data_IF_612674373939
#
_entry.id   IF_612674373939
#
_cell.length_a   1.000
_cell.length_b   1.000
_cell.length_c   1.000
_cell.angle_alpha   90.00
_cell.angle_beta   90.00
_cell.angle_gamma   90.00
#
_symmetry.space_group_name_H-M   'P 1'
#
loop_
_entity.id
_entity.type
_entity.pdbx_description
1 polymer ?
2 branched ?
3 branched ?
4 non-polymer ?
5 non-polymer ?
6 non-polymer ?
7 water ?
#
# COMPACT_ATOMS: atom_id res chain seq x y z
N UNK A 1 -19.99 -16.95 -0.18
CA UNK A 1 -20.16 -18.39 -0.53
C UNK A 1 -19.21 -19.28 0.26
N UNK A 2 -18.03 -19.51 -0.32
CA UNK A 2 -16.97 -20.33 0.28
C UNK A 2 -15.75 -19.41 0.42
N UNK A 3 -14.84 -19.75 1.32
CA UNK A 3 -13.65 -18.93 1.49
C UNK A 3 -12.79 -19.05 0.23
N UNK A 4 -12.19 -17.94 -0.19
CA UNK A 4 -11.35 -17.96 -1.35
C UNK A 4 -10.01 -18.58 -1.00
N UNK A 5 -9.47 -19.36 -1.92
CA UNK A 5 -8.15 -20.01 -1.77
C UNK A 5 -7.24 -19.49 -2.88
N UNK A 6 -5.99 -19.21 -2.55
CA UNK A 6 -5.03 -18.73 -3.54
C UNK A 6 -4.53 -19.89 -4.35
N UNK A 7 -5.35 -20.36 -5.28
CA UNK A 7 -4.97 -21.51 -6.09
C UNK A 7 -4.22 -21.19 -7.38
N UNK A 8 -4.29 -19.94 -7.84
CA UNK A 8 -3.60 -19.57 -9.08
C UNK A 8 -2.25 -18.89 -8.89
N UNK A 9 -1.45 -18.92 -9.97
CA UNK A 9 -0.16 -18.27 -9.95
C UNK A 9 -0.40 -16.94 -10.66
N UNK A 10 0.58 -16.05 -10.67
CA UNK A 10 0.44 -14.74 -11.34
C UNK A 10 0.42 -14.86 -12.86
N UNK A 11 -0.27 -13.94 -13.54
CA UNK A 11 -0.27 -13.95 -14.99
C UNK A 11 1.10 -13.34 -15.40
N UNK A 12 1.51 -13.59 -16.64
CA UNK A 12 2.77 -13.06 -17.14
C UNK A 12 2.56 -11.58 -17.36
N UNK A 13 3.44 -10.78 -16.77
CA UNK A 13 3.34 -9.34 -16.90
C UNK A 13 4.26 -8.89 -18.03
N UNK A 14 3.67 -8.42 -19.13
CA UNK A 14 4.46 -7.97 -20.27
C UNK A 14 4.37 -6.46 -20.42
N UNK A 15 3.38 -5.90 -19.71
CA UNK A 15 3.14 -4.46 -19.63
C UNK A 15 2.00 -4.18 -18.61
N UNK A 16 1.63 -2.92 -18.49
CA UNK A 16 0.56 -2.50 -17.57
C UNK A 16 -0.45 -1.65 -18.31
N UNK A 17 -1.74 -1.96 -18.12
CA UNK A 17 -2.83 -1.22 -18.74
C UNK A 17 -3.54 -0.37 -17.65
N UNK A 18 -4.17 0.73 -18.06
CA UNK A 18 -4.89 1.60 -17.12
C UNK A 18 -6.12 0.87 -16.57
N UNK A 19 -6.28 0.90 -15.25
CA UNK A 19 -7.38 0.22 -14.58
C UNK A 19 -8.38 1.21 -13.98
N UNK A 20 -7.91 2.16 -13.18
CA UNK A 20 -8.80 3.15 -12.61
C UNK A 20 -8.09 4.45 -12.31
N UNK A 21 -8.83 5.54 -12.27
CA UNK A 21 -8.28 6.88 -11.98
C UNK A 21 -9.49 7.71 -11.59
N UNK A 22 -9.41 8.37 -10.43
CA UNK A 22 -10.53 9.18 -9.97
C UNK A 22 -10.42 10.72 -10.16
N UNK A 23 -9.24 11.23 -10.51
CA UNK A 23 -9.04 12.67 -10.72
C UNK A 23 -9.66 13.45 -9.58
N UNK A 24 -9.55 12.92 -8.37
CA UNK A 24 -10.17 13.52 -7.19
C UNK A 24 -9.90 15.00 -6.94
N UNK A 25 -8.63 15.40 -6.97
CA UNK A 25 -8.23 16.79 -6.71
C UNK A 25 -8.76 17.75 -7.80
N UNK A 26 -8.70 17.33 -9.07
CA UNK A 26 -9.21 18.13 -10.18
C UNK A 26 -10.68 18.40 -9.94
N UNK A 27 -11.43 17.33 -9.74
CA UNK A 27 -12.87 17.41 -9.54
C UNK A 27 -13.27 18.15 -8.25
N UNK A 28 -12.56 17.85 -7.17
CA UNK A 28 -12.83 18.44 -5.86
C UNK A 28 -12.60 19.93 -5.74
N UNK A 29 -12.06 20.53 -6.80
CA UNK A 29 -11.82 21.98 -6.84
C UNK A 29 -13.18 22.67 -6.81
N UNK A 30 -14.21 21.97 -7.30
CA UNK A 30 -15.57 22.50 -7.36
C UNK A 30 -16.63 21.42 -7.14
N UNK A 31 -16.44 20.62 -6.11
CA UNK A 31 -17.42 19.60 -5.78
C UNK A 31 -17.02 19.10 -4.37
N UNK A 32 -17.95 18.45 -3.66
CA UNK A 32 -17.71 18.02 -2.30
C UNK A 32 -16.91 16.76 -2.13
N UNK A 33 -15.61 16.89 -2.40
CA UNK A 33 -14.68 15.78 -2.32
C UNK A 33 -13.92 15.84 -0.99
N UNK A 34 -13.87 14.71 -0.32
CA UNK A 34 -13.18 14.59 0.96
C UNK A 34 -11.65 14.65 0.80
N UNK A 35 -10.98 15.26 1.76
CA UNK A 35 -9.53 15.33 1.75
C UNK A 35 -9.14 13.92 2.23
N UNK A 36 -8.15 13.31 1.59
CA UNK A 36 -7.67 11.99 1.98
C UNK A 36 -6.14 11.88 1.87
N UNK A 37 -5.66 10.65 2.07
CA UNK A 37 -4.26 10.22 1.90
C UNK A 37 -4.23 8.72 2.27
N UNK A 38 -3.12 8.05 1.99
CA UNK A 38 -2.96 6.63 2.28
C UNK A 38 -4.07 5.79 1.63
N UNK A 39 -4.25 5.94 0.31
CA UNK A 39 -5.28 5.19 -0.43
C UNK A 39 -4.82 3.79 -0.82
N UNK A 40 -5.75 3.00 -1.33
CA UNK A 40 -5.48 1.66 -1.86
C UNK A 40 -6.70 1.17 -2.62
N UNK A 41 -6.64 -0.04 -3.16
CA UNK A 41 -7.75 -0.61 -3.90
C UNK A 41 -7.95 -2.02 -3.34
N UNK A 42 -9.19 -2.49 -3.32
CA UNK A 42 -9.49 -3.82 -2.80
C UNK A 42 -10.80 -4.35 -3.42
N UNK A 43 -10.81 -5.63 -3.76
CA UNK A 43 -11.97 -6.26 -4.40
C UNK A 43 -12.81 -7.15 -3.52
N UNK A 44 -14.10 -7.16 -3.81
CA UNK A 44 -15.04 -8.03 -3.16
C UNK A 44 -15.32 -8.99 -4.33
N UNK A 45 -16.00 -10.11 -4.08
CA UNK A 45 -16.28 -11.05 -5.16
C UNK A 45 -17.08 -10.46 -6.31
N UNK A 46 -17.87 -9.44 -6.04
CA UNK A 46 -18.68 -8.83 -7.10
C UNK A 46 -18.38 -7.37 -7.44
N UNK A 47 -17.41 -6.75 -6.77
CA UNK A 47 -17.08 -5.34 -7.02
C UNK A 47 -15.69 -4.96 -6.49
N UNK A 48 -15.00 -4.04 -7.17
CA UNK A 48 -13.70 -3.56 -6.69
C UNK A 48 -13.90 -2.09 -6.36
N UNK A 49 -13.35 -1.66 -5.23
CA UNK A 49 -13.53 -0.27 -4.80
C UNK A 49 -12.25 0.45 -4.40
N UNK A 50 -12.34 1.78 -4.33
CA UNK A 50 -11.21 2.59 -3.89
C UNK A 50 -11.38 2.75 -2.37
N UNK A 51 -10.26 2.83 -1.66
CA UNK A 51 -10.20 2.96 -0.21
C UNK A 51 -9.19 4.06 0.14
N UNK A 52 -9.37 4.71 1.30
CA UNK A 52 -8.43 5.73 1.78
C UNK A 52 -8.81 6.21 3.17
N UNK A 53 -7.91 6.97 3.76
CA UNK A 53 -8.14 7.55 5.05
C UNK A 53 -8.56 9.01 4.86
N UNK A 54 -9.84 9.26 5.09
CA UNK A 54 -10.39 10.60 4.98
C UNK A 54 -9.80 11.45 6.08
N UNK A 55 -9.88 12.77 5.92
CA UNK A 55 -9.38 13.69 6.94
C UNK A 55 -10.58 14.39 7.59
N UNK A 56 -11.77 13.91 7.23
CA UNK A 56 -13.00 14.45 7.78
C UNK A 56 -13.30 15.88 7.41
N UNK A 57 -13.08 16.25 6.14
CA UNK A 57 -13.34 17.60 5.64
C UNK A 57 -13.23 17.56 4.11
N UNK A 58 -13.83 18.53 3.42
CA UNK A 58 -13.72 18.58 1.96
C UNK A 58 -12.44 19.37 1.65
N UNK A 59 -11.94 19.28 0.42
CA UNK A 59 -10.73 19.98 0.04
C UNK A 59 -10.93 21.48 0.06
N UNK A 60 -12.07 21.93 -0.46
CA UNK A 60 -12.39 23.35 -0.49
C UNK A 60 -12.82 23.87 0.88
N UNK A 61 -13.12 22.95 1.80
CA UNK A 61 -13.55 23.34 3.13
C UNK A 61 -12.46 24.01 3.91
N UNK A 62 -12.84 24.92 4.80
CA UNK A 62 -11.88 25.64 5.62
C UNK A 62 -11.15 24.68 6.56
N UNK A 63 -11.78 23.56 6.93
CA UNK A 63 -11.12 22.59 7.82
C UNK A 63 -10.03 21.80 7.10
N UNK A 64 -9.80 22.10 5.82
CA UNK A 64 -8.77 21.42 5.03
C UNK A 64 -7.40 21.97 5.47
N UNK A 65 -7.40 23.12 6.13
CA UNK A 65 -6.17 23.72 6.60
C UNK A 65 -5.61 22.81 7.68
N UNK A 66 -4.44 22.23 7.44
CA UNK A 66 -3.83 21.39 8.46
C UNK A 66 -3.79 19.89 8.21
N UNK A 67 -4.44 19.45 7.14
CA UNK A 67 -4.50 18.04 6.79
C UNK A 67 -3.17 17.40 6.40
N UNK A 68 -2.07 18.10 6.61
CA UNK A 68 -0.78 17.50 6.35
C UNK A 68 -0.51 16.49 7.50
N UNK A 69 -1.14 16.70 8.66
CA UNK A 69 -1.00 15.81 9.82
C UNK A 69 -1.62 14.43 9.57
N UNK A 70 -0.91 13.38 9.98
CA UNK A 70 -1.36 11.99 9.77
C UNK A 70 -2.40 11.38 10.70
N UNK A 71 -2.41 11.76 11.97
CA UNK A 71 -3.31 11.15 12.94
C UNK A 71 -4.14 12.16 13.70
N UNK A 72 -5.46 12.06 13.56
CA UNK A 72 -6.39 12.96 14.25
C UNK A 72 -7.63 12.16 14.52
N UNK A 73 -8.54 12.73 15.32
CA UNK A 73 -9.79 12.08 15.68
C UNK A 73 -10.79 12.20 14.54
N UNK A 74 -10.43 12.88 13.46
CA UNK A 74 -11.36 13.10 12.35
C UNK A 74 -11.12 12.26 11.12
N UNK A 75 -10.20 11.31 11.22
CA UNK A 75 -9.88 10.44 10.11
C UNK A 75 -10.71 9.17 10.22
N UNK A 76 -10.91 8.50 9.09
CA UNK A 76 -11.69 7.25 9.04
C UNK A 76 -11.35 6.51 7.74
N UNK A 77 -11.46 5.18 7.73
CA UNK A 77 -11.23 4.44 6.49
C UNK A 77 -12.57 4.51 5.73
N UNK A 78 -12.53 4.98 4.49
CA UNK A 78 -13.75 5.06 3.69
C UNK A 78 -13.52 4.31 2.39
N UNK A 79 -14.57 3.85 1.76
CA UNK A 79 -14.41 3.19 0.47
C UNK A 79 -15.48 3.81 -0.42
N UNK A 80 -15.26 3.75 -1.72
CA UNK A 80 -16.20 4.34 -2.66
C UNK A 80 -16.04 3.63 -4.01
N UNK A 81 -17.01 3.80 -4.92
CA UNK A 81 -16.94 3.15 -6.25
C UNK A 81 -15.69 3.44 -7.08
N UNK A 82 -15.22 2.39 -7.75
CA UNK A 82 -14.04 2.47 -8.60
C UNK A 82 -14.02 3.66 -9.55
N UNK A 83 -12.92 4.40 -9.48
CA UNK A 83 -12.67 5.56 -10.33
C UNK A 83 -13.54 6.79 -10.09
N UNK A 84 -14.38 6.74 -9.07
CA UNK A 84 -15.19 7.89 -8.69
C UNK A 84 -14.33 8.61 -7.64
N UNK A 85 -14.58 9.90 -7.35
CA UNK A 85 -13.73 10.50 -6.32
C UNK A 85 -14.39 10.22 -4.97
N UNK A 86 -13.63 10.32 -3.88
CA UNK A 86 -14.22 10.09 -2.54
C UNK A 86 -15.01 11.34 -2.15
N UNK A 87 -16.32 11.33 -2.37
CA UNK A 87 -17.15 12.50 -2.05
C UNK A 87 -17.88 12.31 -0.72
N UNK A 88 -18.41 13.39 -0.16
CA UNK A 88 -19.13 13.32 1.10
C UNK A 88 -20.37 12.41 0.95
N UNK A 89 -20.95 12.42 -0.25
CA UNK A 89 -22.17 11.68 -0.56
C UNK A 89 -22.03 10.24 -1.09
N UNK A 90 -20.84 9.83 -1.54
CA UNK A 90 -20.68 8.45 -2.05
C UNK A 90 -19.68 7.62 -1.23
N UNK A 91 -19.09 8.20 -0.19
CA UNK A 91 -18.09 7.47 0.60
C UNK A 91 -18.72 6.72 1.76
N UNK A 92 -18.31 5.47 1.92
CA UNK A 92 -18.82 4.61 2.98
C UNK A 92 -17.73 4.43 4.00
N UNK A 93 -18.03 4.75 5.26
CA UNK A 93 -17.04 4.61 6.33
C UNK A 93 -16.97 3.13 6.74
N UNK A 94 -15.76 2.56 6.70
CA UNK A 94 -15.55 1.16 7.09
C UNK A 94 -15.22 1.08 8.60
N UNK A 95 -14.57 2.11 9.12
CA UNK A 95 -14.21 2.20 10.54
C UNK A 95 -13.50 3.52 10.80
N UNK A 96 -13.39 3.85 12.08
CA UNK A 96 -12.76 5.08 12.54
C UNK A 96 -11.29 4.89 12.97
N UNK A 97 -10.39 5.72 12.43
CA UNK A 97 -8.98 5.59 12.74
C UNK A 97 -8.01 6.25 11.75
N UNK A 98 -6.72 6.20 12.07
CA UNK A 98 -5.73 6.84 11.21
C UNK A 98 -4.70 5.93 10.59
N UNK A 99 -5.01 4.64 10.57
CA UNK A 99 -4.15 3.59 9.98
C UNK A 99 -5.08 2.43 9.74
N UNK A 100 -4.96 1.78 8.58
CA UNK A 100 -5.85 0.70 8.25
C UNK A 100 -5.38 -0.33 7.24
N UNK A 101 -6.21 -1.35 7.11
CA UNK A 101 -6.05 -2.43 6.15
C UNK A 101 -7.46 -3.01 5.98
N UNK A 102 -7.67 -3.79 4.92
CA UNK A 102 -8.99 -4.36 4.64
C UNK A 102 -8.85 -5.44 3.57
N UNK A 103 -9.64 -6.50 3.68
CA UNK A 103 -9.62 -7.56 2.67
C UNK A 103 -10.86 -8.44 2.77
N UNK A 104 -11.29 -8.99 1.64
CA UNK A 104 -12.46 -9.88 1.59
C UNK A 104 -11.96 -11.31 1.60
N UNK A 105 -12.58 -12.18 2.40
CA UNK A 105 -12.12 -13.55 2.47
C UNK A 105 -12.90 -14.45 1.53
N UNK A 106 -13.82 -13.85 0.78
CA UNK A 106 -14.59 -14.63 -0.17
C UNK A 106 -16.01 -14.74 0.31
N UNK A 107 -16.19 -14.67 1.62
CA UNK A 107 -17.51 -14.74 2.22
C UNK A 107 -17.91 -13.32 2.60
N UNK A 108 -17.03 -12.64 3.32
CA UNK A 108 -17.27 -11.26 3.71
C UNK A 108 -15.96 -10.53 3.97
N UNK A 109 -16.06 -9.24 4.27
CA UNK A 109 -14.90 -8.40 4.46
C UNK A 109 -14.45 -8.11 5.88
N UNK A 110 -13.14 -8.01 6.06
CA UNK A 110 -12.54 -7.68 7.33
C UNK A 110 -11.87 -6.33 7.14
N UNK A 111 -12.15 -5.39 8.03
CA UNK A 111 -11.54 -4.07 7.97
C UNK A 111 -10.92 -3.79 9.34
N UNK A 112 -9.76 -3.14 9.35
CA UNK A 112 -9.07 -2.84 10.61
C UNK A 112 -8.66 -1.39 10.63
N UNK A 113 -9.03 -0.68 11.72
CA UNK A 113 -8.66 0.73 11.88
C UNK A 113 -8.03 0.88 13.25
N UNK A 114 -6.97 1.66 13.30
CA UNK A 114 -6.26 1.90 14.55
C UNK A 114 -6.47 3.36 14.88
N UNK A 115 -6.75 3.67 16.14
CA UNK A 115 -6.93 5.04 16.54
C UNK A 115 -6.34 5.25 17.93
N UNK A 116 -6.34 6.48 18.38
CA UNK A 116 -5.82 6.78 19.69
C UNK A 116 -4.62 7.71 19.66
N UNK A 117 -4.15 8.12 20.84
CA UNK A 117 -2.99 9.01 20.96
C UNK A 117 -1.78 8.11 20.70
N UNK A 118 -0.63 8.72 20.44
CA UNK A 118 0.59 7.95 20.13
C UNK A 118 0.99 6.87 21.12
N UNK A 119 0.79 7.12 22.41
CA UNK A 119 1.16 6.15 23.43
C UNK A 119 0.03 5.29 23.93
N UNK A 120 -1.12 5.33 23.26
CA UNK A 120 -2.24 4.55 23.75
C UNK A 120 -3.22 4.16 22.64
N UNK A 121 -2.69 3.84 21.48
CA UNK A 121 -3.55 3.47 20.38
C UNK A 121 -4.06 2.03 20.50
N UNK A 122 -5.10 1.72 19.72
CA UNK A 122 -5.70 0.39 19.71
C UNK A 122 -6.28 0.07 18.32
N UNK A 123 -6.26 -1.19 17.95
CA UNK A 123 -6.82 -1.64 16.69
C UNK A 123 -8.19 -2.30 16.96
N UNK A 124 -9.17 -2.00 16.10
CA UNK A 124 -10.49 -2.60 16.21
C UNK A 124 -10.66 -3.35 14.90
N UNK A 125 -10.91 -4.65 15.00
CA UNK A 125 -11.06 -5.51 13.84
C UNK A 125 -12.54 -5.73 13.59
N UNK A 126 -12.98 -5.29 12.42
CA UNK A 126 -14.36 -5.39 11.98
C UNK A 126 -14.49 -6.54 11.00
N UNK A 127 -15.60 -7.28 11.08
CA UNK A 127 -15.84 -8.37 10.14
C UNK A 127 -17.35 -8.39 9.87
N UNK A 128 -17.73 -8.37 8.59
CA UNK A 128 -19.14 -8.34 8.23
C UNK A 128 -19.78 -7.03 8.73
N UNK A 129 -18.98 -5.95 8.68
CA UNK A 129 -19.36 -4.59 9.09
C UNK A 129 -19.72 -4.44 10.56
N UNK A 130 -19.24 -5.38 11.37
CA UNK A 130 -19.48 -5.37 12.82
C UNK A 130 -18.14 -5.47 13.52
N UNK A 131 -17.98 -4.78 14.67
CA UNK A 131 -16.70 -4.86 15.39
C UNK A 131 -16.64 -6.21 16.10
N UNK A 132 -15.51 -6.92 15.97
CA UNK A 132 -15.36 -8.25 16.57
C UNK A 132 -14.22 -8.39 17.58
N UNK A 133 -13.04 -7.87 17.24
CA UNK A 133 -11.87 -7.97 18.12
C UNK A 133 -11.14 -6.64 18.29
N UNK A 134 -10.46 -6.46 19.43
CA UNK A 134 -9.71 -5.24 19.67
C UNK A 134 -8.35 -5.64 20.19
N UNK A 135 -7.31 -4.92 19.76
CA UNK A 135 -5.94 -5.19 20.17
C UNK A 135 -5.31 -3.90 20.68
N UNK A 136 -4.89 -3.87 21.94
CA UNK A 136 -4.27 -2.66 22.50
C UNK A 136 -2.78 -2.55 22.13
N UNK A 137 -2.28 -1.31 22.06
CA UNK A 137 -0.86 -1.03 21.74
C UNK A 137 0.03 -1.88 22.65
N UNK A 138 1.07 -2.51 22.08
CA UNK A 138 1.99 -3.32 22.90
C UNK A 138 3.31 -2.60 23.14
N UNK A 139 3.61 -1.61 22.32
CA UNK A 139 4.85 -0.86 22.48
C UNK A 139 4.58 0.62 22.78
N UNK A 140 3.29 0.99 22.83
CA UNK A 140 2.87 2.36 23.14
C UNK A 140 3.57 3.45 22.34
N UNK A 141 3.75 3.18 21.06
CA UNK A 141 4.39 4.15 20.15
C UNK A 141 3.81 3.98 18.75
N UNK A 142 2.68 4.63 18.53
CA UNK A 142 1.99 4.61 17.26
C UNK A 142 1.78 3.22 16.63
N UNK A 143 0.89 2.43 17.22
CA UNK A 143 0.55 1.13 16.65
C UNK A 143 0.10 1.46 15.21
N UNK A 144 0.59 0.74 14.21
CA UNK A 144 0.23 1.09 12.83
C UNK A 144 0.19 -0.15 11.93
N UNK A 145 -0.50 -0.07 10.79
CA UNK A 145 -0.56 -1.25 9.95
C UNK A 145 -0.25 -1.02 8.49
N UNK A 146 -0.79 -1.84 7.61
CA UNK A 146 -0.42 -1.80 6.20
C UNK A 146 -0.68 -0.59 5.30
N UNK A 147 -1.89 -0.02 5.36
CA UNK A 147 -2.32 1.11 4.52
C UNK A 147 -2.61 0.61 3.10
N UNK A 148 -2.86 -0.69 2.97
CA UNK A 148 -3.25 -1.30 1.71
C UNK A 148 -3.93 -2.64 2.04
N UNK A 149 -4.51 -3.32 1.06
CA UNK A 149 -5.22 -4.54 1.38
C UNK A 149 -4.44 -5.73 1.94
N UNK A 150 -5.11 -6.52 2.78
CA UNK A 150 -4.52 -7.74 3.32
C UNK A 150 -4.96 -8.82 2.33
N UNK A 151 -4.55 -10.06 2.56
CA UNK A 151 -4.93 -11.14 1.65
C UNK A 151 -5.41 -12.34 2.48
N UNK A 152 -6.39 -13.07 1.98
CA UNK A 152 -6.90 -14.24 2.72
C UNK A 152 -6.74 -15.54 1.95
N UNK A 153 -6.69 -16.65 2.70
CA UNK A 153 -6.60 -17.99 2.12
C UNK A 153 -7.39 -18.93 3.07
N UNK A 154 -8.48 -19.48 2.57
CA UNK A 154 -9.36 -20.37 3.34
C UNK A 154 -9.82 -19.77 4.67
N UNK A 155 -10.19 -18.50 4.65
CA UNK A 155 -10.66 -17.84 5.86
C UNK A 155 -9.61 -17.13 6.67
N UNK A 156 -8.35 -17.54 6.50
CA UNK A 156 -7.23 -16.95 7.26
C UNK A 156 -6.63 -15.77 6.52
N UNK A 157 -6.70 -14.60 7.15
CA UNK A 157 -6.19 -13.34 6.59
C UNK A 157 -5.07 -12.72 7.44
N UNK A 158 -3.79 -12.96 7.08
CA UNK A 158 -2.68 -12.39 7.87
C UNK A 158 -2.56 -10.88 7.68
N UNK A 159 -2.18 -10.20 8.75
CA UNK A 159 -2.02 -8.76 8.72
C UNK A 159 -0.74 -8.42 9.48
N UNK A 160 0.05 -7.50 8.92
CA UNK A 160 1.29 -7.10 9.55
C UNK A 160 1.10 -5.77 10.27
N UNK A 161 1.50 -5.73 11.54
CA UNK A 161 1.40 -4.54 12.39
C UNK A 161 2.80 -4.19 12.90
N UNK A 162 3.03 -2.93 13.24
CA UNK A 162 4.27 -2.50 13.85
C UNK A 162 3.92 -1.55 14.99
N UNK A 163 4.60 -1.68 16.12
CA UNK A 163 4.40 -0.79 17.25
C UNK A 163 5.82 -0.52 17.75
N UNK A 164 6.12 0.76 17.98
CA UNK A 164 7.45 1.12 18.43
C UNK A 164 8.08 2.16 17.50
N UNK A 165 9.37 2.40 17.68
CA UNK A 165 10.11 3.39 16.90
C UNK A 165 10.09 3.28 15.39
N UNK A 166 10.17 4.45 14.74
CA UNK A 166 10.22 4.55 13.29
C UNK A 166 11.66 4.83 12.85
N UNK A 167 12.54 5.01 13.85
CA UNK A 167 13.95 5.34 13.63
C UNK A 167 14.91 4.43 14.40
N UNK A 168 14.48 3.20 14.63
CA UNK A 168 15.28 2.24 15.35
C UNK A 168 14.46 0.97 15.37
N UNK A 169 14.93 -0.09 16.02
CA UNK A 169 14.16 -1.35 16.07
C UNK A 169 12.76 -1.15 16.67
N UNK A 170 11.76 -1.83 16.11
CA UNK A 170 10.39 -1.72 16.59
C UNK A 170 9.82 -3.12 16.84
N UNK A 171 8.57 -3.22 17.26
CA UNK A 171 7.97 -4.54 17.49
C UNK A 171 6.89 -4.85 16.47
N UNK A 172 7.25 -5.68 15.50
CA UNK A 172 6.34 -6.07 14.44
C UNK A 172 5.75 -7.44 14.76
N UNK A 173 4.46 -7.57 14.47
CA UNK A 173 3.73 -8.81 14.71
C UNK A 173 2.92 -9.15 13.48
N UNK A 174 2.77 -10.44 13.25
CA UNK A 174 1.95 -10.90 12.14
C UNK A 174 0.77 -11.58 12.82
N UNK A 175 -0.43 -11.05 12.57
CA UNK A 175 -1.64 -11.63 13.15
C UNK A 175 -2.37 -12.46 12.11
N UNK A 176 -2.84 -13.64 12.51
CA UNK A 176 -3.60 -14.50 11.61
C UNK A 176 -5.04 -14.44 12.13
N UNK A 177 -5.90 -13.79 11.34
CA UNK A 177 -7.31 -13.62 11.70
C UNK A 177 -8.18 -14.53 10.86
N UNK A 178 -9.29 -14.98 11.44
CA UNK A 178 -10.27 -15.76 10.69
C UNK A 178 -11.60 -15.27 11.22
N UNK A 179 -12.40 -14.69 10.34
CA UNK A 179 -13.69 -14.15 10.74
C UNK A 179 -13.53 -13.09 11.83
N UNK A 180 -12.45 -12.32 11.74
CA UNK A 180 -12.20 -11.25 12.68
C UNK A 180 -11.65 -11.68 14.01
N UNK A 181 -11.46 -12.97 14.20
CA UNK A 181 -10.93 -13.46 15.47
C UNK A 181 -9.46 -13.79 15.28
N UNK A 182 -8.68 -13.60 16.33
CA UNK A 182 -7.26 -13.89 16.26
C UNK A 182 -7.03 -15.39 16.44
N UNK A 183 -6.47 -16.03 15.43
CA UNK A 183 -6.17 -17.45 15.52
C UNK A 183 -4.78 -17.61 16.14
N UNK A 184 -3.89 -16.68 15.77
CA UNK A 184 -2.51 -16.70 16.21
C UNK A 184 -1.81 -15.40 15.83
N UNK A 185 -0.70 -15.13 16.50
CA UNK A 185 0.15 -14.00 16.16
C UNK A 185 1.58 -14.40 16.48
N UNK A 186 2.53 -13.87 15.71
CA UNK A 186 3.92 -14.16 15.97
C UNK A 186 4.72 -12.90 15.79
N UNK A 187 5.87 -12.82 16.46
CA UNK A 187 6.73 -11.65 16.31
C UNK A 187 7.45 -11.82 14.97
N UNK A 188 7.82 -10.72 14.35
CA UNK A 188 8.52 -10.78 13.07
C UNK A 188 9.81 -11.56 13.24
N UNK A 189 10.18 -12.33 12.23
CA UNK A 189 11.42 -13.09 12.23
C UNK A 189 12.13 -12.86 10.90
N UNK A 190 13.31 -13.46 10.77
CA UNK A 190 14.08 -13.32 9.55
C UNK A 190 15.11 -12.20 9.65
N UNK A 191 15.59 -11.76 8.50
CA UNK A 191 16.62 -10.72 8.44
C UNK A 191 16.13 -9.28 8.22
N UNK A 192 14.83 -9.05 8.02
CA UNK A 192 14.33 -7.68 7.84
C UNK A 192 14.53 -6.98 9.20
N UNK A 193 15.17 -5.81 9.18
CA UNK A 193 15.50 -5.05 10.42
C UNK A 193 14.46 -4.06 10.94
N UNK A 194 13.58 -3.61 10.06
CA UNK A 194 12.50 -2.68 10.43
C UNK A 194 11.40 -2.89 9.40
N UNK A 195 10.14 -3.00 9.86
CA UNK A 195 8.98 -3.24 8.97
C UNK A 195 7.85 -2.22 9.14
N UNK A 196 7.36 -1.70 8.01
CA UNK A 196 6.27 -0.74 8.00
C UNK A 196 5.46 -0.83 6.73
N UNK A 197 4.19 -0.51 6.82
CA UNK A 197 3.29 -0.48 5.68
C UNK A 197 3.47 -1.55 4.63
N UNK A 198 3.24 -2.80 4.97
CA UNK A 198 3.42 -3.87 3.99
C UNK A 198 2.40 -3.90 2.86
N UNK A 199 2.87 -4.11 1.64
CA UNK A 199 2.02 -4.21 0.45
C UNK A 199 2.03 -5.69 0.07
N UNK A 200 0.87 -6.35 0.17
CA UNK A 200 0.79 -7.78 -0.07
C UNK A 200 -0.10 -8.27 -1.20
N UNK A 201 0.16 -9.50 -1.62
CA UNK A 201 -0.62 -10.17 -2.66
C UNK A 201 -0.44 -11.66 -2.46
N UNK A 202 -1.31 -12.46 -3.06
CA UNK A 202 -1.19 -13.90 -2.90
C UNK A 202 -1.33 -14.70 -4.18
N UNK A 203 -0.63 -15.83 -4.20
CA UNK A 203 -0.70 -16.75 -5.33
C UNK A 203 -0.13 -18.08 -4.84
N UNK A 204 -0.69 -19.16 -5.33
CA UNK A 204 -0.24 -20.50 -4.97
C UNK A 204 -0.05 -20.73 -3.48
N UNK A 205 -1.08 -20.38 -2.71
CA UNK A 205 -1.10 -20.56 -1.26
C UNK A 205 0.04 -19.91 -0.50
N UNK A 206 0.52 -18.78 -1.00
CA UNK A 206 1.58 -18.05 -0.34
C UNK A 206 1.32 -16.56 -0.46
N UNK A 207 1.55 -15.80 0.61
CA UNK A 207 1.32 -14.35 0.59
C UNK A 207 2.68 -13.65 0.67
N UNK A 208 2.91 -12.75 -0.28
CA UNK A 208 4.16 -11.99 -0.36
C UNK A 208 3.86 -10.54 -0.04
N UNK A 209 4.66 -9.98 0.86
CA UNK A 209 4.50 -8.59 1.28
C UNK A 209 5.81 -7.83 1.08
N UNK A 210 5.73 -6.68 0.40
CA UNK A 210 6.91 -5.84 0.18
C UNK A 210 6.62 -4.65 1.08
N UNK A 211 7.50 -4.44 2.05
CA UNK A 211 7.29 -3.39 3.02
C UNK A 211 8.28 -2.25 2.96
N UNK A 212 8.31 -1.48 4.04
CA UNK A 212 9.16 -0.29 4.17
C UNK A 212 10.02 -0.35 5.44
N UNK A 213 11.34 -0.27 5.26
CA UNK A 213 12.30 -0.25 6.36
C UNK A 213 12.54 1.23 6.53
N UNK A 214 11.79 1.85 7.42
CA UNK A 214 11.94 3.27 7.59
C UNK A 214 13.29 3.65 8.22
N UNK A 215 13.77 2.76 9.08
CA UNK A 215 15.00 3.00 9.81
C UNK A 215 16.28 3.12 9.00
N UNK A 216 16.64 2.10 8.23
CA UNK A 216 17.88 2.18 7.46
C UNK A 216 17.89 1.75 6.01
N UNK A 217 17.03 0.81 5.64
CA UNK A 217 17.06 0.31 4.27
C UNK A 217 16.46 1.11 3.12
N UNK A 218 17.18 1.18 2.00
CA UNK A 218 16.73 1.86 0.81
C UNK A 218 16.29 0.75 -0.15
N UNK A 219 16.65 -0.49 0.21
CA UNK A 219 16.17 -1.64 -0.56
C UNK A 219 14.89 -1.97 0.25
N UNK A 220 13.94 -2.73 -0.28
CA UNK A 220 12.73 -3.02 0.48
C UNK A 220 12.67 -4.39 1.15
N UNK A 221 12.27 -4.43 2.44
CA UNK A 221 12.16 -5.71 3.15
C UNK A 221 10.97 -6.48 2.60
N UNK A 222 11.05 -7.80 2.65
CA UNK A 222 10.01 -8.67 2.13
C UNK A 222 9.63 -9.73 3.16
N UNK A 223 8.33 -9.89 3.37
CA UNK A 223 7.84 -10.91 4.30
C UNK A 223 6.99 -11.89 3.49
N UNK A 224 7.34 -13.18 3.55
CA UNK A 224 6.55 -14.18 2.86
C UNK A 224 5.84 -14.95 3.95
N UNK A 225 4.53 -15.12 3.78
CA UNK A 225 3.72 -15.78 4.78
C UNK A 225 3.06 -17.05 4.28
N UNK A 226 3.00 -18.06 5.14
CA UNK A 226 2.31 -19.31 4.81
C UNK A 226 1.00 -19.20 5.62
N UNK A 227 -0.15 -18.94 4.96
CA UNK A 227 -1.41 -18.82 5.69
C UNK A 227 -1.98 -20.12 6.22
N UNK A 228 -1.40 -21.23 5.80
CA UNK A 228 -1.87 -22.51 6.31
C UNK A 228 -1.05 -22.90 7.54
N UNK A 229 0.28 -22.90 7.43
CA UNK A 229 1.11 -23.22 8.58
C UNK A 229 1.10 -22.02 9.51
N UNK A 230 0.66 -20.89 8.99
CA UNK A 230 0.62 -19.66 9.75
C UNK A 230 2.02 -19.35 10.25
N UNK A 231 2.97 -19.37 9.31
CA UNK A 231 4.36 -19.05 9.60
C UNK A 231 4.88 -18.11 8.50
N UNK A 232 6.05 -17.53 8.69
CA UNK A 232 6.62 -16.59 7.73
C UNK A 232 8.16 -16.49 7.76
N UNK A 233 8.70 -15.75 6.82
CA UNK A 233 10.13 -15.49 6.73
C UNK A 233 10.23 -14.07 6.31
N UNK A 234 11.42 -13.51 6.41
CA UNK A 234 11.65 -12.15 5.99
C UNK A 234 13.09 -11.99 5.52
N UNK A 235 13.27 -11.08 4.56
CA UNK A 235 14.58 -10.77 4.00
C UNK A 235 14.41 -9.43 3.30
N UNK A 236 15.36 -9.09 2.43
CA UNK A 236 15.28 -7.87 1.67
C UNK A 236 15.33 -8.27 0.21
N UNK A 237 14.90 -7.35 -0.66
CA UNK A 237 14.98 -7.60 -2.09
C UNK A 237 16.51 -7.45 -2.34
N UNK A 238 17.13 -8.49 -2.92
CA UNK A 238 18.57 -8.53 -3.20
C UNK A 238 19.05 -7.52 -4.25
N UNK A 239 18.26 -7.36 -5.29
CA UNK A 239 18.60 -6.48 -6.40
C UNK A 239 19.20 -5.10 -6.09
N UNK A 240 20.20 -4.67 -6.89
CA UNK A 240 20.82 -3.37 -6.70
C UNK A 240 19.88 -2.23 -7.17
N UNK A 241 18.75 -2.59 -7.79
CA UNK A 241 17.76 -1.57 -8.24
C UNK A 241 16.96 -1.16 -6.96
N UNK A 242 17.39 -0.11 -6.27
CA UNK A 242 16.73 0.30 -5.03
C UNK A 242 15.35 0.95 -5.24
N UNK A 243 14.38 0.56 -4.39
CA UNK A 243 13.01 1.05 -4.55
C UNK A 243 12.31 1.84 -3.43
N UNK A 244 13.03 2.22 -2.37
CA UNK A 244 12.39 3.06 -1.37
C UNK A 244 12.68 4.52 -1.79
N UNK A 245 12.28 5.47 -0.97
CA UNK A 245 12.51 6.88 -1.26
C UNK A 245 12.36 7.71 0.01
N UNK A 246 13.29 8.63 0.28
CA UNK A 246 14.48 8.95 -0.54
C UNK A 246 15.47 7.77 -0.50
N UNK A 247 16.43 7.77 -1.41
CA UNK A 247 17.36 6.65 -1.46
C UNK A 247 18.64 7.08 -2.14
N UNK A 248 19.72 6.31 -1.93
CA UNK A 248 20.98 6.65 -2.58
C UNK A 248 20.84 6.23 -4.05
N UNK A 249 21.88 6.46 -4.85
CA UNK A 249 21.80 6.06 -6.24
C UNK A 249 21.97 4.56 -6.31
N UNK A 250 21.52 3.98 -7.42
CA UNK A 250 21.61 2.54 -7.60
C UNK A 250 23.05 2.06 -7.71
N UNK A 251 23.43 1.03 -6.91
CA UNK A 251 24.77 0.43 -6.91
C UNK A 251 24.74 -0.69 -7.96
N UNK A 252 25.78 -1.53 -8.02
CA UNK A 252 25.80 -2.63 -9.00
C UNK A 252 25.47 -3.93 -8.31
N UNK A 253 25.47 -3.89 -6.99
CA UNK A 253 25.13 -5.07 -6.22
C UNK A 253 24.35 -4.62 -4.98
N UNK A 254 23.23 -5.31 -4.70
CA UNK A 254 22.41 -4.97 -3.56
C UNK A 254 22.72 -5.80 -2.32
N UNK A 255 21.78 -5.80 -1.37
CA UNK A 255 21.92 -6.55 -0.13
C UNK A 255 20.67 -7.42 0.10
N UNK A 256 20.90 -8.70 0.37
CA UNK A 256 19.85 -9.67 0.57
C UNK A 256 19.30 -9.78 1.98
N UNK A 257 20.16 -9.58 2.98
CA UNK A 257 19.74 -9.73 4.35
C UNK A 257 20.06 -8.59 5.27
N UNK A 258 20.20 -7.39 4.71
CA UNK A 258 20.47 -6.22 5.53
C UNK A 258 19.98 -5.03 4.79
N UNK A 259 19.73 -3.94 5.50
CA UNK A 259 19.25 -2.75 4.81
C UNK A 259 20.40 -2.16 3.98
N UNK A 260 20.10 -1.69 2.76
CA UNK A 260 21.12 -1.07 1.96
C UNK A 260 21.22 0.34 2.57
N UNK A 261 22.41 0.75 3.03
CA UNK A 261 22.59 2.08 3.65
C UNK A 261 22.63 3.31 2.75
N UNK A 262 22.58 4.47 3.38
CA UNK A 262 22.64 5.70 2.63
C UNK A 262 21.58 6.70 3.04
N UNK A 263 20.44 6.21 3.51
CA UNK A 263 19.33 7.06 3.94
C UNK A 263 18.66 6.43 5.14
N UNK A 264 18.53 7.20 6.21
CA UNK A 264 17.92 6.70 7.43
C UNK A 264 16.65 7.42 7.79
N UNK A 265 15.87 6.78 8.65
CA UNK A 265 14.67 7.38 9.16
C UNK A 265 13.74 8.06 8.17
N UNK A 266 13.40 7.35 7.11
CA UNK A 266 12.47 7.87 6.13
C UNK A 266 12.19 6.81 5.09
N UNK A 267 11.16 7.02 4.29
CA UNK A 267 10.83 6.04 3.29
C UNK A 267 9.47 6.36 2.73
N UNK A 268 8.90 5.42 1.99
CA UNK A 268 7.58 5.60 1.39
C UNK A 268 6.99 4.20 1.22
N UNK A 269 5.67 4.08 1.37
CA UNK A 269 5.04 2.79 1.20
C UNK A 269 5.22 2.42 -0.25
N UNK A 270 5.60 1.16 -0.53
CA UNK A 270 5.80 0.71 -1.89
C UNK A 270 5.47 -0.77 -2.07
N UNK A 271 5.75 -1.33 -3.25
CA UNK A 271 5.41 -2.72 -3.51
C UNK A 271 6.24 -3.31 -4.63
N UNK A 272 6.00 -4.60 -4.89
CA UNK A 272 6.66 -5.32 -5.96
C UNK A 272 5.97 -6.66 -6.19
N UNK A 273 6.21 -7.26 -7.34
CA UNK A 273 5.68 -8.60 -7.65
C UNK A 273 6.93 -9.44 -7.88
N UNK A 274 7.19 -10.35 -6.96
CA UNK A 274 8.40 -11.20 -7.00
C UNK A 274 8.02 -12.59 -7.47
N UNK A 275 8.22 -12.82 -8.77
CA UNK A 275 7.83 -14.07 -9.42
C UNK A 275 8.87 -14.59 -10.45
N UNK A 276 10.09 -14.88 -9.99
CA UNK A 276 11.13 -15.36 -10.88
C UNK A 276 11.45 -14.32 -11.95
N UNK A 277 11.44 -14.74 -13.22
CA UNK A 277 11.72 -13.80 -14.30
C UNK A 277 10.55 -12.80 -14.45
N UNK A 278 9.35 -13.22 -14.07
CA UNK A 278 8.15 -12.38 -14.12
C UNK A 278 8.17 -11.44 -12.89
N UNK A 279 9.32 -10.85 -12.58
CA UNK A 279 9.40 -9.96 -11.44
C UNK A 279 9.41 -8.51 -11.86
N UNK A 280 8.53 -7.71 -11.25
CA UNK A 280 8.44 -6.28 -11.56
C UNK A 280 8.50 -5.43 -10.29
N UNK A 281 9.31 -4.37 -10.33
CA UNK A 281 9.43 -3.49 -9.17
C UNK A 281 8.89 -2.11 -9.47
N UNK A 282 8.21 -1.53 -8.50
CA UNK A 282 7.69 -0.19 -8.66
C UNK A 282 8.58 0.71 -7.84
N UNK A 283 8.68 1.97 -8.25
CA UNK A 283 9.47 2.96 -7.53
C UNK A 283 9.34 4.36 -8.10
N UNK A 284 9.60 5.35 -7.24
CA UNK A 284 9.58 6.75 -7.67
C UNK A 284 10.80 6.90 -8.58
N UNK A 285 10.72 7.80 -9.55
CA UNK A 285 11.84 8.05 -10.45
C UNK A 285 12.89 8.82 -9.65
N UNK A 286 12.46 9.84 -8.92
CA UNK A 286 13.36 10.65 -8.11
C UNK A 286 13.93 9.86 -6.93
N UNK A 287 15.21 10.07 -6.60
CA UNK A 287 15.80 9.38 -5.46
C UNK A 287 15.71 10.31 -4.26
N UNK A 288 15.22 11.53 -4.50
CA UNK A 288 15.09 12.56 -3.45
C UNK A 288 13.69 12.76 -2.86
N UNK A 289 12.65 12.63 -3.69
CA UNK A 289 11.31 12.84 -3.18
C UNK A 289 10.28 12.02 -3.92
N UNK A 290 9.04 12.11 -3.45
CA UNK A 290 7.90 11.39 -4.00
C UNK A 290 7.48 12.07 -5.28
N UNK A 291 8.33 11.86 -6.28
CA UNK A 291 8.16 12.45 -7.58
C UNK A 291 8.31 11.39 -8.66
N UNK A 292 7.35 11.33 -9.58
CA UNK A 292 7.38 10.34 -10.65
C UNK A 292 7.17 8.93 -10.14
N UNK A 293 6.94 8.01 -11.07
CA UNK A 293 6.74 6.62 -10.70
C UNK A 293 6.95 5.75 -11.92
N UNK A 294 7.68 4.66 -11.74
CA UNK A 294 7.96 3.74 -12.84
C UNK A 294 7.90 2.28 -12.41
N UNK A 295 7.63 1.41 -13.39
CA UNK A 295 7.59 -0.04 -13.17
C UNK A 295 8.81 -0.55 -13.93
N UNK A 296 9.59 -1.44 -13.30
CA UNK A 296 10.79 -2.02 -13.90
C UNK A 296 10.79 -3.56 -13.76
N UNK A 297 11.02 -4.25 -14.88
CA UNK A 297 11.05 -5.70 -14.83
C UNK A 297 12.48 -6.06 -14.44
N UNK A 298 12.62 -6.69 -13.26
CA UNK A 298 13.93 -7.06 -12.77
C UNK A 298 13.85 -8.54 -12.45
N UNK A 299 14.21 -9.39 -13.42
CA UNK A 299 14.16 -10.84 -13.21
C UNK A 299 14.96 -11.29 -11.98
N UNK A 300 14.29 -12.05 -11.13
CA UNK A 300 14.86 -12.59 -9.91
C UNK A 300 15.35 -11.57 -8.90
N UNK A 301 14.78 -10.36 -8.92
CA UNK A 301 15.16 -9.27 -8.01
C UNK A 301 15.31 -9.68 -6.54
N UNK A 302 14.37 -10.47 -6.04
CA UNK A 302 14.40 -10.89 -4.64
C UNK A 302 15.64 -11.70 -4.24
N UNK A 303 16.13 -12.52 -5.16
CA UNK A 303 17.25 -13.42 -4.89
C UNK A 303 18.57 -13.17 -5.58
N UNK A 304 18.60 -12.22 -6.51
CA UNK A 304 19.80 -11.94 -7.29
C UNK A 304 20.30 -10.53 -6.99
N UNK A 305 21.40 -10.44 -6.24
CA UNK A 305 21.97 -9.16 -5.81
C UNK A 305 22.65 -8.30 -6.88
N UNK A 306 22.56 -8.73 -8.12
CA UNK A 306 23.14 -7.97 -9.22
C UNK A 306 22.09 -7.77 -10.30
N UNK A 307 20.86 -8.23 -10.06
CA UNK A 307 19.79 -8.11 -11.06
C UNK A 307 19.49 -6.66 -11.42
N UNK A 308 19.45 -6.39 -12.73
CA UNK A 308 19.18 -5.06 -13.26
C UNK A 308 17.94 -5.12 -14.18
N UNK A 309 17.34 -3.97 -14.54
CA UNK A 309 16.15 -4.01 -15.39
C UNK A 309 16.30 -4.55 -16.82
N UNK A 310 15.26 -5.23 -17.30
CA UNK A 310 15.25 -5.77 -18.67
C UNK A 310 14.12 -5.13 -19.53
N UNK A 311 13.19 -4.45 -18.86
CA UNK A 311 12.07 -3.80 -19.51
C UNK A 311 11.53 -2.82 -18.50
N UNK A 312 10.70 -1.90 -18.94
CA UNK A 312 10.16 -0.96 -17.99
C UNK A 312 8.95 -0.24 -18.51
N UNK A 313 8.27 0.50 -17.65
CA UNK A 313 7.13 1.28 -18.09
C UNK A 313 7.02 2.45 -17.14
N UNK A 314 6.92 3.65 -17.70
CA UNK A 314 6.80 4.84 -16.89
C UNK A 314 5.31 4.98 -16.55
N UNK A 315 5.00 5.31 -15.30
CA UNK A 315 3.63 5.48 -14.86
C UNK A 315 3.30 6.96 -14.63
N UNK A 316 4.23 7.66 -13.99
CA UNK A 316 4.08 9.08 -13.69
C UNK A 316 5.42 9.76 -14.03
N UNK A 317 5.37 10.87 -14.76
CA UNK A 317 6.62 11.57 -15.12
C UNK A 317 7.30 12.14 -13.89
N UNK A 318 8.61 12.28 -13.96
CA UNK A 318 9.35 12.80 -12.82
C UNK A 318 9.00 14.25 -12.57
N UNK A 319 8.19 14.82 -13.45
CA UNK A 319 7.81 16.21 -13.26
C UNK A 319 6.47 16.29 -12.55
N UNK A 320 5.97 15.15 -12.11
CA UNK A 320 4.70 15.11 -11.41
C UNK A 320 4.87 14.40 -10.08
N UNK A 321 4.04 14.79 -9.13
CA UNK A 321 4.07 14.21 -7.80
C UNK A 321 3.44 12.82 -7.70
N UNK A 322 4.10 11.93 -6.95
CA UNK A 322 3.58 10.59 -6.73
C UNK A 322 3.36 10.45 -5.23
N UNK A 323 3.67 9.28 -4.68
CA UNK A 323 3.47 9.05 -3.26
C UNK A 323 3.43 7.57 -2.96
N UNK A 324 2.53 7.14 -2.07
CA UNK A 324 2.41 5.72 -1.73
C UNK A 324 1.96 4.87 -2.93
N UNK A 325 2.26 3.58 -2.89
CA UNK A 325 1.88 2.65 -3.93
C UNK A 325 1.78 1.30 -3.24
N UNK A 326 0.87 0.46 -3.70
CA UNK A 326 0.68 -0.84 -3.09
C UNK A 326 0.02 -1.80 -4.05
N UNK A 327 -0.02 -3.07 -3.64
CA UNK A 327 -0.58 -4.11 -4.47
C UNK A 327 -2.00 -4.54 -4.08
N UNK A 328 -2.71 -5.09 -5.05
CA UNK A 328 -4.05 -5.65 -4.86
C UNK A 328 -4.30 -6.46 -6.13
N UNK A 329 -5.23 -7.39 -6.06
CA UNK A 329 -5.59 -8.17 -7.23
C UNK A 329 -7.04 -8.56 -7.07
N UNK A 330 -7.71 -8.77 -8.19
CA UNK A 330 -9.09 -9.22 -8.16
C UNK A 330 -8.98 -10.76 -8.15
N UNK A 331 -9.07 -11.33 -6.95
CA UNK A 331 -8.99 -12.77 -6.76
C UNK A 331 -10.23 -13.50 -7.23
N UNK A 332 -11.22 -12.74 -7.68
CA UNK A 332 -12.49 -13.30 -8.13
C UNK A 332 -12.77 -13.13 -9.64
N UNK A 333 -11.72 -12.82 -10.40
CA UNK A 333 -11.84 -12.66 -11.85
C UNK A 333 -11.80 -14.05 -12.50
N UNK A 334 -12.15 -14.13 -13.78
CA UNK A 334 -12.12 -15.40 -14.51
C UNK A 334 -10.70 -15.65 -14.97
N UNK A 335 -10.47 -16.78 -15.62
CA UNK A 335 -9.14 -17.03 -16.09
C UNK A 335 -8.39 -17.99 -15.21
N UNK A 336 -7.19 -18.35 -15.65
CA UNK A 336 -6.34 -19.32 -14.97
C UNK A 336 -5.25 -18.72 -14.13
N UNK A 337 -5.17 -17.40 -14.08
CA UNK A 337 -4.13 -16.75 -13.32
C UNK A 337 -4.63 -15.47 -12.67
N UNK A 338 -3.88 -14.99 -11.68
CA UNK A 338 -4.22 -13.75 -10.97
C UNK A 338 -3.49 -12.62 -11.68
N UNK A 339 -4.24 -11.60 -12.09
CA UNK A 339 -3.67 -10.44 -12.77
C UNK A 339 -3.16 -9.42 -11.75
N UNK A 340 -1.86 -9.24 -11.72
CA UNK A 340 -1.23 -8.31 -10.79
C UNK A 340 -1.71 -6.88 -11.05
N UNK A 341 -2.05 -6.16 -9.98
CA UNK A 341 -2.45 -4.75 -10.11
C UNK A 341 -1.73 -3.94 -9.04
N UNK A 342 -1.80 -2.62 -9.17
CA UNK A 342 -1.21 -1.70 -8.21
C UNK A 342 -1.82 -0.32 -8.35
N UNK A 343 -1.66 0.50 -7.32
CA UNK A 343 -2.13 1.88 -7.34
C UNK A 343 -0.95 2.76 -6.93
N UNK A 344 -1.00 4.04 -7.33
CA UNK A 344 -0.01 5.01 -6.95
C UNK A 344 -0.84 6.18 -6.40
N UNK A 345 -0.47 6.67 -5.23
CA UNK A 345 -1.15 7.77 -4.59
C UNK A 345 -0.46 9.00 -5.19
N UNK A 346 -1.23 9.96 -5.70
CA UNK A 346 -0.67 11.19 -6.28
C UNK A 346 -0.93 12.35 -5.30
N UNK A 347 0.04 12.60 -4.41
CA UNK A 347 -0.09 13.65 -3.40
C UNK A 347 0.03 15.06 -3.94
N UNK A 348 -0.92 15.88 -3.51
CA UNK A 348 -0.96 17.28 -3.91
C UNK A 348 -1.03 18.10 -2.65
N UNK A 349 -0.50 19.32 -2.71
CA UNK A 349 -0.53 20.21 -1.56
C UNK A 349 0.73 20.08 -0.74
N UNK A 350 0.60 20.25 0.56
CA UNK A 350 1.75 20.19 1.43
C UNK A 350 2.37 18.80 1.57
N UNK A 351 3.68 18.73 1.80
CA UNK A 351 4.61 19.85 1.95
C UNK A 351 5.24 20.40 0.68
N UNK A 352 5.11 19.70 -0.44
CA UNK A 352 5.73 20.14 -1.67
C UNK A 352 5.08 21.35 -2.29
N UNK A 353 3.76 21.43 -2.20
CA UNK A 353 3.04 22.56 -2.78
C UNK A 353 2.42 23.34 -1.64
N UNK A 354 3.24 24.18 -1.01
CA UNK A 354 2.75 24.92 0.15
C UNK A 354 1.98 26.21 -0.05
N UNK A 355 1.55 26.48 -1.28
CA UNK A 355 0.76 27.68 -1.54
C UNK A 355 -0.66 27.44 -0.96
N UNK A 356 -1.02 26.16 -0.78
CA UNK A 356 -2.30 25.74 -0.21
C UNK A 356 -1.98 25.23 1.20
N UNK A 357 -2.97 25.23 2.09
CA UNK A 357 -2.79 24.81 3.46
C UNK A 357 -3.14 23.38 3.74
N UNK A 358 -3.55 22.70 2.67
CA UNK A 358 -3.97 21.32 2.79
C UNK A 358 -3.03 20.35 2.14
N UNK A 359 -3.32 19.08 2.37
CA UNK A 359 -2.61 17.97 1.78
C UNK A 359 -3.67 16.94 1.41
N UNK A 360 -3.64 16.47 0.17
CA UNK A 360 -4.57 15.44 -0.27
C UNK A 360 -3.92 14.60 -1.37
N UNK A 361 -4.74 13.91 -2.14
CA UNK A 361 -4.25 13.07 -3.23
C UNK A 361 -5.37 12.60 -4.14
N UNK A 362 -4.98 12.00 -5.27
CA UNK A 362 -5.93 11.37 -6.16
C UNK A 362 -5.30 9.99 -6.38
N UNK A 363 -5.99 9.09 -7.08
CA UNK A 363 -5.50 7.74 -7.29
C UNK A 363 -5.39 7.36 -8.77
N UNK A 364 -4.33 6.62 -9.12
CA UNK A 364 -4.19 6.08 -10.47
C UNK A 364 -3.88 4.61 -10.17
N UNK A 365 -4.44 3.72 -10.98
CA UNK A 365 -4.27 2.29 -10.76
C UNK A 365 -4.13 1.56 -12.11
N UNK A 366 -3.28 0.55 -12.14
CA UNK A 366 -3.04 -0.25 -13.34
C UNK A 366 -3.02 -1.73 -12.97
N UNK A 367 -3.18 -2.58 -13.99
CA UNK A 367 -3.12 -4.04 -13.85
C UNK A 367 -2.27 -4.53 -15.01
N UNK A 368 -1.73 -5.74 -14.89
CA UNK A 368 -0.86 -6.28 -15.92
C UNK A 368 -1.57 -6.79 -17.15
N UNK A 369 -0.86 -6.74 -18.28
CA UNK A 369 -1.36 -7.24 -19.55
C UNK A 369 -0.30 -8.20 -20.07
N UNK A 370 -0.75 -9.22 -20.80
CA UNK A 370 0.20 -10.15 -21.39
C UNK A 370 0.68 -9.56 -22.71
N UNK A 371 0.03 -8.49 -23.16
CA UNK A 371 0.43 -7.80 -24.38
C UNK A 371 1.56 -6.86 -24.03
N UNK A 372 2.21 -6.27 -25.03
CA UNK A 372 3.27 -5.28 -24.78
C UNK A 372 2.68 -3.96 -25.25
N UNK A 373 1.91 -3.34 -24.35
CA UNK A 373 1.21 -2.09 -24.61
C UNK A 373 2.03 -0.82 -24.57
N UNK A 374 1.59 0.14 -25.40
CA UNK A 374 2.24 1.43 -25.43
C UNK A 374 1.98 2.03 -24.06
N UNK A 375 2.84 2.96 -23.65
CA UNK A 375 2.67 3.58 -22.35
C UNK A 375 2.29 5.06 -22.49
N UNK A 376 1.70 5.61 -21.42
CA UNK A 376 1.33 7.02 -21.31
C UNK A 376 1.70 7.34 -19.87
N UNK A 377 1.68 8.61 -19.48
CA UNK A 377 1.96 8.97 -18.10
C UNK A 377 0.60 9.46 -17.57
N UNK A 378 0.39 9.26 -16.26
CA UNK A 378 -0.87 9.59 -15.63
C UNK A 378 -0.73 10.51 -14.42
N UNK A 379 -0.68 11.81 -14.65
CA UNK A 379 -0.55 12.77 -13.55
C UNK A 379 -1.87 13.00 -12.80
N UNK A 380 -1.81 13.63 -11.63
CA UNK A 380 -3.01 13.92 -10.88
C UNK A 380 -3.87 14.85 -11.76
N UNK A 381 -3.23 15.82 -12.40
CA UNK A 381 -3.92 16.71 -13.31
C UNK A 381 -4.46 18.02 -12.80
N UNK A 382 -4.47 18.25 -11.50
CA UNK A 382 -5.00 19.51 -10.99
C UNK A 382 -3.99 20.63 -11.11
N UNK A 383 -4.50 21.87 -11.14
CA UNK A 383 -3.69 23.10 -11.18
C UNK A 383 -3.80 23.75 -9.81
N UNK A 384 -2.75 23.63 -9.00
CA UNK A 384 -2.78 24.21 -7.65
C UNK A 384 -3.24 25.66 -7.63
N UNK A 385 -2.81 26.43 -8.62
CA UNK A 385 -3.17 27.84 -8.73
C UNK A 385 -4.68 28.09 -8.67
N UNK A 386 -5.46 27.13 -9.14
CA UNK A 386 -6.91 27.27 -9.12
C UNK A 386 -7.40 27.32 -7.68
N UNK A 387 -6.64 26.70 -6.78
CA UNK A 387 -7.00 26.65 -5.37
C UNK A 387 -6.55 27.84 -4.56
N UNK A 388 -5.84 28.77 -5.19
CA UNK A 388 -5.34 29.95 -4.50
C UNK A 388 -6.34 31.09 -4.43
X LIG B 1 -3.80 4.66 28.45
X LIG B 1 -3.51 5.70 29.56
X LIG B 1 -3.93 5.19 30.92
X LIG B 1 -5.39 4.81 30.86
X LIG B 1 -5.58 3.67 29.78
X LIG B 1 -6.96 3.19 29.63
X LIG B 1 -1.49 7.07 29.47
X LIG B 1 0.03 6.96 29.46
X LIG B 1 -2.09 5.88 29.57
X LIG B 1 -3.76 6.26 31.84
X LIG B 1 -5.74 4.37 32.19
X LIG B 1 -5.16 4.15 28.52
X LIG B 1 -7.87 4.26 29.63
X LIG B 1 -2.12 8.15 29.40
X LIG B 2 -7.01 4.78 32.74
X LIG B 2 -7.72 3.77 33.69
X LIG B 2 -9.02 4.36 34.22
X LIG B 2 -8.70 5.75 34.84
X LIG B 2 -7.91 6.69 33.91
X LIG B 2 -7.46 8.01 34.54
X LIG B 2 -7.26 1.49 33.20
X LIG B 2 -7.59 0.17 32.51
X LIG B 2 -8.05 2.54 33.03
X LIG B 2 -9.65 3.49 35.13
X LIG B 2 -9.87 6.49 35.19
X LIG B 2 -6.76 6.00 33.46
X LIG B 2 -6.49 7.77 35.55
X LIG B 2 -6.24 1.53 33.91
X LIG B 3 -10.00 6.87 36.53
X LIG B 3 -11.15 7.84 36.55
X LIG B 3 -11.49 8.18 38.02
X LIG B 3 -11.73 6.93 38.89
X LIG B 3 -10.50 6.00 38.71
X LIG B 3 -10.88 4.71 39.32
X LIG B 3 -12.23 7.27 35.88
X LIG B 3 -12.68 8.91 38.00
X LIG B 3 -11.95 7.24 40.25
X LIG B 3 -10.28 5.71 37.34
X LIG B 3 -9.72 3.95 39.49
X LIG B 4 -12.69 10.02 38.88
X LIG B 4 -14.06 10.65 38.91
X LIG B 4 -14.39 11.41 37.56
X LIG B 4 -13.32 12.50 37.29
X LIG B 4 -11.99 11.80 37.27
X LIG B 4 -10.88 12.79 37.16
X LIG B 4 -13.90 11.58 39.99
X LIG B 4 -15.65 12.00 37.61
X LIG B 4 -13.52 13.21 36.08
X LIG B 4 -11.75 11.04 38.51
X LIG B 4 -9.98 12.08 36.31
X LIG B 5 -15.04 12.36 40.44
X LIG B 5 -14.52 13.41 41.51
X LIG B 5 -14.08 12.67 42.78
X LIG B 5 -15.26 11.76 43.30
X LIG B 5 -15.76 10.76 42.21
X LIG B 5 -16.96 9.88 42.61
X LIG B 5 -15.59 14.31 41.83
X LIG B 5 -13.68 13.61 43.77
X LIG B 5 -14.81 11.04 44.38
X LIG B 5 -16.12 11.52 41.01
X LIG B 5 -17.98 10.71 43.13
X LIG B 6 -15.50 15.59 41.23
X LIG B 6 -16.62 16.36 41.89
X LIG B 6 -18.00 15.90 41.35
X LIG B 6 -18.05 15.98 39.81
X LIG B 6 -16.90 15.10 39.22
X LIG B 6 -16.77 15.08 37.72
X LIG B 6 -16.39 17.70 41.58
X LIG B 6 -18.97 16.76 41.89
X LIG B 6 -19.28 15.54 39.35
X LIG B 6 -15.62 15.56 39.75
X LIG B 6 -16.29 16.33 37.36
X LIG B 7 -9.11 4.17 40.76
X LIG B 7 -7.76 3.54 40.69
X LIG B 7 -7.97 1.99 40.83
X LIG B 7 -8.77 1.56 42.11
X LIG B 7 -10.07 2.37 42.28
X LIG B 7 -10.75 2.30 43.66
X LIG B 7 -6.95 4.10 41.69
X LIG B 7 -6.71 1.40 40.92
X LIG B 7 -9.14 0.20 41.87
X LIG B 7 -9.81 3.76 42.00
X LIG B 7 -10.08 2.64 44.86
X LIG C 1 -11.13 -23.41 -0.42
X LIG C 1 -12.46 -23.72 -1.05
X LIG C 1 -13.42 -24.26 0.05
X LIG C 1 -12.84 -25.39 0.90
X LIG C 1 -11.38 -25.17 1.28
X LIG C 1 -10.92 -26.62 1.47
X LIG C 1 -13.60 -22.67 -2.88
X LIG C 1 -14.21 -21.46 -3.52
X LIG C 1 -13.06 -22.55 -1.67
X LIG C 1 -14.60 -24.78 -0.47
X LIG C 1 -13.57 -25.46 2.10
X LIG C 1 -10.62 -24.58 0.17
X LIG C 1 -10.16 -26.61 2.62
X LIG C 1 -13.58 -23.73 -3.51
X LIG C 2 -14.70 -27.53 1.80
X LIG C 2 -14.94 -27.44 3.31
X LIG C 2 -15.80 -28.79 3.33
X LIG C 2 -17.30 -28.47 2.71
X LIG C 2 -17.11 -27.71 1.26
X LIG C 2 -18.26 -26.73 0.86
X LIG C 2 -12.80 -27.97 4.61
X LIG C 2 -13.80 -27.17 4.25
X LIG C 2 -15.84 -29.33 4.64
X LIG C 2 -18.24 -29.58 2.58
X LIG C 2 -15.86 -26.89 1.22
X LIG C 2 -18.01 -25.38 1.22
X LIG D 1 -4.15 27.88 8.33
X LIG D 1 -4.39 29.35 8.00
X LIG D 1 -3.20 30.31 8.42
X LIG D 1 -2.76 30.09 9.91
X LIG D 1 -2.47 28.53 9.97
X LIG D 1 -1.94 27.96 11.26
X LIG D 1 -5.74 29.73 6.17
X LIG D 1 -5.98 29.81 4.67
X LIG D 1 -4.51 29.38 6.56
X LIG D 1 -3.57 31.67 8.27
X LIG D 1 -1.64 30.97 10.34
X LIG D 1 -3.67 27.75 9.66
X LIG D 1 -2.98 28.03 12.21
X LIG D 1 -6.64 29.97 6.98
X LIG E 1 13.84 3.62 4.04
X LIG F 1 -22.17 23.92 -3.70
X LIG G 1 4.20 9.27 5.27
X LIG G 1 3.51 8.67 6.31
X LIG G 1 2.14 8.68 6.42
X LIG G 1 1.37 7.87 7.51
X LIG G 1 2.26 7.57 8.73
X LIG G 1 3.66 7.05 8.21
X LIG G 1 4.66 6.85 9.40
X LIG G 1 5.95 6.31 8.91
X LIG G 1 7.03 6.32 10.01
X LIG G 1 1.17 6.82 10.79
X LIG G 1 0.49 5.73 11.58
X LIG G 1 1.60 6.55 9.56
X LIG G 1 5.43 9.10 5.19
X LIG G 1 3.60 9.96 4.42
X LIG G 1 0.24 8.59 7.95
X LIG G 1 4.26 8.03 7.29
X LIG G 1 4.97 8.07 10.09
X LIG G 1 5.74 5.02 8.45
X LIG G 1 6.67 5.45 11.09
X LIG G 1 1.30 7.92 11.31
#
# INVERSE_FOLDING_TARGET
RDFNNLTKGLCTINSWHIYGKDNAVRIGEDSDVLVTREPYVSCDPDECRFYALSQGTTIRGKHSNGTIHDRSQYRALISWPLSSPPTVYNSRVECIGWSSTSCHDGKTRMSICISGPNNNASAVIWYNRRPVTEINTWARNILRTQESECVCHNGVCPVVFTDGSATGPAETRIYYFKEGKILKWEPLAGTAKHIEECSCYGERAEITCTCRDNWQGSNRPVIRIDPVAMTHTSQYICSPVLTDNPRPNDPTVGKCNDPYPGNNNNGVKGFSYLDGVNTWLGRTISIASRSGYEMLKVPNALTDDKSKPTQGQTIVLNTDWSGYSGSFMDYWAEGECYRACFYVELIRGRPKEDKVWWTSNSIVSMCSSTEFLGQWDWPDGAKIEYFL
NAG C1 C2 C3 C4 C5 C6 C7 C8 N2 O3 O4 O5 O6 O7
NAG C1 C2 C3 C4 C5 C6 C7 C8 N2 O3 O4 O5 O6 O7
MAN C1 C2 C3 C4 C5 C6 O2 O3 O4 O5 O6
MAN C1 C2 C3 C4 C5 C6 O2 O3 O4 O5 O6
MAN C1 C2 C3 C4 C5 C6 O2 O3 O4 O5 O6
MAN C1 C2 C3 C4 C5 C6 O2 O3 O4 O5 O6
MAN C1 C2 C3 C4 C5 C6 O2 O3 O4 O5 O6
NAG C1 C2 C3 C4 C5 C6 C7 C8 N2 O3 O4 O5 O6 O7
NAG C1 C2 C3 C4 C5 C6 C7 N2 O3 O4 O5 O6
NAG C1 C2 C3 C4 C5 C6 C7 C8 N2 O3 O4 O5 O6 O7
CA CA
CA CA
DAN C1 C2 C3 C4 C5 C6 C7 C8 C9 C10 C11 N5 O1A O1B O4 O6 O7 O8 O9 O10
#
